data_IF_500606138133
#
_entry.id   IF_500606138133
#
_cell.length_a   1.000
_cell.length_b   1.000
_cell.length_c   1.000
_cell.angle_alpha   90.00
_cell.angle_beta   90.00
_cell.angle_gamma   90.00
#
_symmetry.space_group_name_H-M   'P 1'
#
loop_
_entity.id
_entity.type
_entity.pdbx_description
1 polymer ?
#
# COMPACT_ATOMS: atom_id res chain seq x y z
N UNK A 1 -16.30 7.77 5.79
CA UNK A 1 -16.40 6.58 6.23
C UNK A 1 -15.44 5.88 5.39
N UNK A 2 -13.92 5.66 5.48
CA UNK A 2 -12.84 5.19 4.55
C UNK A 2 -12.86 3.31 4.69
N UNK A 3 -12.16 2.94 3.89
CA UNK A 3 -12.33 1.37 3.64
C UNK A 3 -13.96 1.02 3.82
N UNK A 4 -14.93 1.43 3.13
CA UNK A 4 -15.92 0.84 3.14
C UNK A 4 -16.46 -0.81 3.04
N UNK A 5 -15.69 -0.91 2.65
CA UNK A 5 -15.42 -2.34 2.17
C UNK A 5 -15.45 -3.59 2.94
N UNK A 6 -15.16 -2.86 4.46
CA UNK A 6 -14.88 -3.47 5.67
C UNK A 6 -15.99 -4.01 6.10
N UNK A 7 -17.05 -3.53 5.60
CA UNK A 7 -18.63 -3.71 6.24
C UNK A 7 -18.79 -5.41 5.62
N UNK A 8 -18.85 -5.81 4.59
CA UNK A 8 -18.94 -7.25 4.48
C UNK A 8 -18.07 -7.76 3.35
N UNK A 9 -16.95 -7.33 3.56
CA UNK A 9 -15.44 -7.93 2.58
C UNK A 9 -14.81 -8.60 2.68
N UNK A 10 -13.57 -9.19 2.01
CA UNK A 10 -12.60 -9.72 2.56
C UNK A 10 -12.11 -9.04 3.39
N UNK A 11 -11.64 -8.11 3.85
CA UNK A 11 -11.04 -7.85 5.74
C UNK A 11 -11.88 -6.73 6.15
N UNK A 12 -13.02 -8.14 7.13
CA UNK A 12 -14.39 -7.41 7.31
C UNK A 12 -13.77 -7.21 8.86
N UNK A 13 -14.50 -6.09 9.27
CA UNK A 13 -13.99 -5.18 10.28
C UNK A 13 -15.55 -5.22 10.95
N UNK A 14 -15.92 -6.08 12.42
CA UNK A 14 -17.11 -5.98 13.06
C UNK A 14 -17.61 -4.63 13.65
N UNK A 15 -16.68 -3.89 13.67
CA UNK A 15 -17.00 -2.90 14.13
C UNK A 15 -17.39 -1.49 13.56
N UNK A 16 -17.35 -1.84 12.28
CA UNK A 16 -17.72 -1.50 10.69
C UNK A 16 -19.33 -1.15 10.68
N UNK A 17 -20.07 -2.16 11.05
CA UNK A 17 -21.57 -2.56 11.12
C UNK A 17 -22.14 -2.10 12.11
N UNK A 18 -21.37 -1.35 13.38
CA UNK A 18 -21.98 -0.18 14.07
C UNK A 18 -22.00 0.94 13.47
N UNK A 19 -21.90 1.39 12.65
CA UNK A 19 -22.26 2.56 11.88
C UNK A 19 -23.32 2.67 11.12
N UNK A 20 -24.07 1.99 11.28
CA UNK A 20 -25.47 1.80 10.92
C UNK A 20 -26.77 2.56 12.14
N UNK A 21 -25.50 2.72 13.47
CA UNK A 21 -26.04 2.92 14.33
C UNK A 21 -26.10 4.50 14.32
N UNK A 22 -24.95 4.91 13.67
CA UNK A 22 -24.53 6.45 13.41
C UNK A 22 -26.07 7.63 13.10
N UNK A 23 -26.57 7.15 12.39
CA UNK A 23 -28.33 7.43 12.11
C UNK A 23 -29.36 7.62 12.85
N UNK A 24 -29.22 6.86 14.17
CA UNK A 24 -30.32 7.33 15.40
C UNK A 24 -29.48 8.07 16.07
N UNK A 25 -28.04 8.87 16.08
CA UNK A 25 -27.70 9.71 16.69
C UNK A 25 -27.67 11.17 15.68
N UNK A 26 -27.41 11.30 14.31
CA UNK A 26 -27.30 12.26 13.31
C UNK A 26 -28.49 12.56 12.82
N UNK A 27 -29.44 11.61 12.43
CA UNK A 27 -31.02 11.81 11.70
C UNK A 27 -30.11 11.87 10.66
N UNK A 28 -31.09 12.02 9.69
CA UNK A 28 -31.02 12.10 7.76
C UNK A 28 -30.74 13.36 7.45
N UNK A 29 -30.21 14.43 7.84
CA UNK A 29 -29.81 15.50 7.96
C UNK A 29 -28.25 15.74 7.87
N UNK A 30 -27.32 14.73 8.30
CA UNK A 30 -26.22 14.49 8.05
C UNK A 30 -25.60 13.43 6.85
N UNK A 31 -25.47 14.16 5.85
CA UNK A 31 -24.94 13.14 4.95
C UNK A 31 -23.35 12.13 4.72
N UNK A 32 -23.59 10.82 4.99
CA UNK A 32 -22.49 9.99 4.91
C UNK A 32 -21.80 9.29 3.36
N UNK A 33 -20.55 9.84 3.38
CA UNK A 33 -19.53 9.47 1.91
C UNK A 33 -19.27 8.44 2.57
N UNK A 34 -18.83 7.39 1.74
CA UNK A 34 -18.34 6.09 2.07
C UNK A 34 -17.58 5.64 0.89
N UNK A 35 -16.24 5.67 0.94
CA UNK A 35 -15.13 5.55 0.46
C UNK A 35 -14.47 3.90 0.30
N UNK A 36 -14.01 3.58 -0.98
CA UNK A 36 -13.45 2.31 -0.97
C UNK A 36 -12.47 2.05 -2.06
N UNK A 37 -11.44 1.74 -2.00
CA UNK A 37 -10.74 0.94 -3.51
C UNK A 37 -11.37 -0.27 -4.03
N UNK A 38 -11.30 -1.08 -3.44
CA UNK A 38 -12.00 -2.79 -3.76
C UNK A 38 -13.14 -2.47 -3.34
N UNK A 39 -14.29 -2.70 -4.46
CA UNK A 39 -15.81 -2.85 -4.49
C UNK A 39 -16.20 -4.31 -5.02
N UNK A 40 -16.51 -5.11 -4.84
CA UNK A 40 -17.55 -6.41 -5.59
C UNK A 40 -18.95 -5.72 -5.52
N UNK A 41 -19.86 -6.04 -6.04
CA UNK A 41 -21.49 -5.99 -6.07
C UNK A 41 -21.68 -6.18 -5.43
N UNK A 42 -21.54 -7.40 -4.81
CA UNK A 42 -22.07 -7.61 -3.33
C UNK A 42 -21.95 -7.10 -2.08
N UNK A 43 -20.52 -6.60 -2.39
CA UNK A 43 -20.14 -5.21 -0.70
C UNK A 43 -21.32 -4.01 -1.12
N UNK A 44 -21.22 -3.44 -2.48
CA UNK A 44 -21.98 -2.26 -2.92
C UNK A 44 -23.02 -2.46 -2.05
N UNK A 45 -23.89 -3.49 -2.15
CA UNK A 45 -25.13 -3.90 -1.77
C UNK A 45 -25.40 -3.74 -0.36
N UNK A 46 -24.74 -4.05 0.71
CA UNK A 46 -24.63 -4.19 1.66
C UNK A 46 -24.47 -2.64 2.62
N UNK A 47 -23.82 -2.15 1.83
CA UNK A 47 -23.41 -0.27 1.86
C UNK A 47 -24.56 0.40 1.82
N UNK A 48 -25.18 -0.04 0.75
CA UNK A 48 -26.21 0.39 0.05
C UNK A 48 -27.84 0.59 0.99
N UNK A 49 -28.14 -1.10 1.37
CA UNK A 49 -28.84 -1.05 2.06
C UNK A 49 -29.65 -0.86 3.29
N UNK A 50 -28.35 0.12 3.95
CA UNK A 50 -28.43 0.84 5.05
C UNK A 50 -28.77 1.73 5.48
N UNK A 51 -28.83 2.91 4.30
CA UNK A 51 -28.40 4.16 3.83
C UNK A 51 -29.26 4.63 2.56
N UNK A 52 -30.52 4.41 2.42
CA UNK A 52 -31.04 4.94 1.54
C UNK A 52 -31.83 6.63 2.16
N UNK A 53 -31.26 7.67 0.86
CA UNK A 53 -30.97 7.56 -0.36
C UNK A 53 -29.77 7.30 -0.53
N UNK A 54 -28.88 6.35 -1.42
CA UNK A 54 -28.04 5.84 -1.56
C UNK A 54 -27.46 6.58 -3.11
N UNK A 55 -26.10 7.36 -3.28
CA UNK A 55 -25.59 7.65 -4.70
C UNK A 55 -24.62 7.00 -5.36
N UNK A 56 -23.97 5.31 -6.22
CA UNK A 56 -22.78 5.44 -5.60
C UNK A 56 -22.15 6.04 -7.76
N UNK A 57 -20.58 6.29 -7.07
CA UNK A 57 -19.83 6.57 -8.66
C UNK A 57 -18.49 5.69 -8.38
N UNK A 58 -18.56 5.04 -9.46
CA UNK A 58 -17.52 4.26 -9.43
C UNK A 58 -16.52 4.54 -10.94
N UNK A 59 -15.29 5.07 -10.38
CA UNK A 59 -13.73 5.15 -11.46
C UNK A 59 -13.41 4.28 -11.75
N UNK A 60 -12.99 3.54 -13.31
CA UNK A 60 -12.37 2.79 -13.83
C UNK A 60 -10.96 2.85 -13.15
N UNK A 61 -10.30 1.46 -12.87
CA UNK A 61 -8.97 1.54 -12.54
C UNK A 61 -8.02 1.34 -13.76
N UNK A 62 -7.97 1.76 -14.64
CA UNK A 62 -7.24 2.14 -15.59
C UNK A 62 -5.94 2.89 -15.44
N UNK A 63 -4.84 2.37 -15.00
CA UNK A 63 -3.24 3.27 -14.89
C UNK A 63 -2.86 3.14 -16.84
N UNK A 64 -2.65 3.86 -17.44
CA UNK A 64 -2.11 4.00 -18.60
C UNK A 64 -0.68 3.64 -18.70
N UNK A 65 0.09 4.08 -17.92
CA UNK A 65 1.40 3.60 -17.95
C UNK A 65 2.21 2.38 -17.14
N UNK A 66 0.92 1.40 -16.61
CA UNK A 66 1.29 0.25 -16.15
C UNK A 66 2.26 -0.86 -16.97
N UNK A 67 3.18 -0.96 -17.29
CA UNK A 67 3.41 -2.43 -17.91
C UNK A 67 3.47 -3.90 -17.11
N UNK A 68 3.12 -4.55 -17.99
CA UNK A 68 2.92 -5.92 -17.65
C UNK A 68 3.98 -6.75 -16.84
N UNK A 69 3.59 -7.13 -15.81
CA UNK A 69 4.58 -8.16 -15.21
C UNK A 69 5.05 -9.37 -15.97
N UNK A 70 6.80 -9.66 -16.05
CA UNK A 70 7.30 -10.72 -16.17
C UNK A 70 6.92 -11.98 -15.28
N UNK A 71 6.55 -13.45 -16.03
CA UNK A 71 6.19 -14.42 -15.13
C UNK A 71 7.08 -14.60 -14.15
N UNK A 72 6.95 -14.94 -12.79
CA UNK A 72 7.73 -14.82 -11.66
C UNK A 72 9.07 -15.87 -11.84
N UNK A 73 10.20 -15.84 -11.49
CA UNK A 73 11.33 -16.36 -11.41
C UNK A 73 11.20 -16.37 -9.83
N UNK A 74 12.03 -17.91 -9.34
CA UNK A 74 11.99 -17.75 -7.60
C UNK A 74 12.71 -16.34 -7.03
N UNK A 75 12.41 -16.49 -6.07
CA UNK A 75 12.13 -15.01 -5.64
C UNK A 75 13.38 -14.73 -4.75
N UNK A 76 14.20 -15.73 -4.31
CA UNK A 76 16.27 -15.31 -4.22
C UNK A 76 16.93 -14.75 -4.92
N UNK A 77 16.81 -15.40 -6.22
CA UNK A 77 17.39 -15.22 -7.45
C UNK A 77 17.59 -13.52 -7.41
N UNK A 78 16.21 -13.20 -7.43
CA UNK A 78 15.51 -11.90 -8.38
C UNK A 78 16.73 -10.60 -7.84
N UNK A 79 16.42 -11.19 -6.14
CA UNK A 79 16.69 -9.72 -5.18
C UNK A 79 18.18 -9.19 -5.76
N UNK A 80 18.58 -10.41 -5.62
CA UNK A 80 20.18 -10.33 -6.01
C UNK A 80 20.58 -9.82 -7.59
N UNK A 81 19.88 -10.28 -8.31
CA UNK A 81 20.18 -10.08 -9.52
C UNK A 81 19.76 -8.81 -9.87
N UNK A 82 18.88 -8.02 -9.29
CA UNK A 82 18.20 -6.47 -9.60
C UNK A 82 19.69 -5.67 -8.47
N UNK A 83 19.90 -5.75 -7.33
CA UNK A 83 21.40 -5.06 -6.80
C UNK A 83 22.04 -5.10 -7.65
N UNK A 84 22.56 -6.20 -8.26
CA UNK A 84 24.10 -6.36 -8.96
C UNK A 84 24.08 -4.89 -10.44
N UNK A 85 22.37 -5.70 -10.89
CA UNK A 85 22.15 -4.83 -12.42
C UNK A 85 22.17 -3.19 -11.93
N UNK A 86 21.32 -2.82 -11.14
CA UNK A 86 21.31 -1.59 -10.56
C UNK A 86 22.81 -0.76 -9.81
N UNK A 87 23.47 -1.47 -9.34
CA UNK A 87 24.89 -1.24 -9.49
C UNK A 87 25.51 -0.61 -10.51
N UNK A 88 25.30 -2.02 -11.62
CA UNK A 88 26.05 -1.16 -12.75
C UNK A 88 25.82 -0.47 -13.82
N UNK A 89 24.58 -0.08 -13.34
CA UNK A 89 23.96 1.19 -14.27
C UNK A 89 23.25 2.32 -13.69
N UNK A 90 23.73 2.64 -12.32
CA UNK A 90 22.94 3.55 -11.72
C UNK A 90 24.33 3.90 -11.04
N UNK A 91 24.19 5.74 -10.90
CA UNK A 91 25.60 6.07 -9.82
C UNK A 91 24.83 6.59 -8.60
N UNK A 92 24.71 7.10 -7.62
CA UNK A 92 24.21 6.78 -6.24
C UNK A 92 22.75 7.70 -6.32
N UNK A 93 22.96 8.74 -6.75
CA UNK A 93 22.42 9.68 -7.32
C UNK A 93 21.06 9.99 -8.51
N UNK A 94 21.31 8.72 -9.71
CA UNK A 94 20.68 8.45 -10.11
C UNK A 94 19.58 7.33 -10.05
N UNK A 95 19.57 6.42 -8.79
CA UNK A 95 19.15 5.37 -8.66
C UNK A 95 17.26 5.84 -9.12
N UNK A 96 16.84 5.21 -9.78
CA UNK A 96 14.72 5.22 -10.05
C UNK A 96 14.30 4.98 -8.35
N UNK A 97 13.39 6.04 -8.03
CA UNK A 97 12.54 5.38 -7.13
C UNK A 97 11.82 4.06 -7.55
N UNK A 98 11.74 3.40 -6.55
CA UNK A 98 11.02 1.86 -6.32
C UNK A 98 10.77 1.25 -5.16
N UNK A 99 9.82 0.53 -5.44
CA UNK A 99 9.28 0.00 -4.40
C UNK A 99 9.42 -1.84 -4.25
N UNK A 100 9.95 -2.26 -3.25
CA UNK A 100 10.10 -3.48 -3.46
C UNK A 100 8.86 -4.24 -2.35
N UNK A 101 8.13 -4.75 -2.60
CA UNK A 101 6.84 -5.62 -1.89
C UNK A 101 7.31 -7.28 -1.64
N UNK A 102 7.27 -7.58 -0.37
CA UNK A 102 7.59 -9.12 0.29
C UNK A 102 6.63 -9.10 1.10
N UNK A 103 6.13 -10.70 1.09
CA UNK A 103 5.22 -11.48 1.98
C UNK A 103 5.93 -11.48 3.26
N UNK A 104 6.76 -11.57 3.88
CA UNK A 104 7.42 -11.86 4.79
C UNK A 104 8.34 -10.33 5.80
N UNK A 105 7.80 -10.31 6.98
CA UNK A 105 9.30 -9.65 7.71
C UNK A 105 10.36 -10.42 7.62
N UNK A 106 10.34 -11.76 7.13
CA UNK A 106 11.24 -12.83 7.71
C UNK A 106 12.87 -12.60 6.44
N UNK A 107 12.71 -11.50 5.73
CA UNK A 107 13.50 -11.57 4.71
C UNK A 107 14.75 -10.89 5.19
N UNK A 108 15.53 -11.63 4.85
CA UNK A 108 16.86 -11.45 5.68
C UNK A 108 17.62 -10.32 5.01
N UNK A 109 17.13 -9.41 4.60
CA UNK A 109 18.06 -8.00 4.30
C UNK A 109 19.28 -7.52 4.74
N UNK A 110 19.55 -8.05 6.23
CA UNK A 110 20.49 -8.54 7.12
C UNK A 110 21.65 -8.84 6.78
N UNK A 111 21.24 -10.41 5.91
CA UNK A 111 22.21 -11.38 4.83
C UNK A 111 22.35 -10.92 4.01
N UNK A 112 21.25 -10.20 2.81
CA UNK A 112 21.59 -9.90 1.51
C UNK A 112 22.22 -8.69 1.74
N UNK A 113 22.81 -7.60 2.46
CA UNK A 113 23.01 -6.37 2.32
C UNK A 113 24.00 -6.42 0.72
N UNK A 114 24.17 -5.82 -0.19
CA UNK A 114 24.70 -5.40 -0.98
C UNK A 114 26.63 -5.36 -0.74
N UNK A 115 27.20 -5.83 -1.02
CA UNK A 115 28.67 -5.91 -0.18
C UNK A 115 28.88 -4.26 -1.18
N UNK A 116 28.23 -3.68 -2.44
CA UNK A 116 28.18 -2.35 -2.84
C UNK A 116 27.50 -1.60 -1.73
N UNK A 117 28.39 -0.24 -1.24
CA UNK A 117 28.32 0.31 0.04
C UNK A 117 27.04 1.66 -0.21
N UNK A 118 27.10 1.72 -1.60
CA UNK A 118 26.39 3.12 -2.11
C UNK A 118 24.69 2.66 -1.98
N UNK A 119 24.12 1.14 -2.28
CA UNK A 119 23.15 0.74 -2.71
C UNK A 119 22.52 0.85 -0.69
N UNK A 120 23.39 0.45 -0.07
CA UNK A 120 23.14 0.35 1.63
C UNK A 120 22.20 1.86 1.72
N UNK A 121 22.64 2.34 1.52
CA UNK A 121 22.15 4.32 2.06
C UNK A 121 21.40 4.71 1.42
N UNK A 122 20.75 3.59 0.52
CA UNK A 122 19.40 3.95 -0.48
C UNK A 122 17.84 3.42 -0.08
N UNK A 123 18.69 2.37 0.59
CA UNK A 123 17.56 1.24 1.17
C UNK A 123 16.41 1.55 2.48
N UNK A 124 15.25 2.03 2.54
CA UNK A 124 14.39 2.34 3.82
C UNK A 124 13.46 0.88 3.59
N UNK A 125 13.76 0.17 4.84
CA UNK A 125 12.69 -0.74 5.12
C UNK A 125 11.47 -0.10 5.65
N UNK A 126 10.38 -0.71 5.41
CA UNK A 126 9.55 -0.42 5.71
C UNK A 126 8.66 -1.62 6.19
N UNK A 127 7.82 -1.37 7.19
CA UNK A 127 6.73 -2.32 8.41
C UNK A 127 5.53 -2.13 9.16
N UNK A 128 4.38 -2.72 9.14
CA UNK A 128 3.34 -2.25 9.86
C UNK A 128 3.95 -2.11 11.01
N UNK A 129 4.55 -3.29 11.71
CA UNK A 129 5.21 -3.40 13.00
C UNK A 129 6.12 -1.95 13.27
N UNK A 130 7.09 -0.69 12.26
CA UNK A 130 8.09 -0.35 12.73
C UNK A 130 7.15 0.94 13.60
N UNK A 131 7.74 1.45 14.52
CA UNK A 131 7.25 3.01 15.32
C UNK A 131 7.28 4.04 14.28
N UNK A 132 6.01 4.79 14.58
CA UNK A 132 5.80 5.98 13.71
C UNK A 132 6.97 6.83 13.07
N UNK A 133 7.85 7.32 14.00
CA UNK A 133 9.17 7.53 14.00
C UNK A 133 10.07 7.37 12.66
N UNK A 134 9.92 5.58 13.04
CA UNK A 134 10.87 4.57 11.57
C UNK A 134 9.95 4.76 10.75
N UNK A 135 8.84 4.97 10.02
CA UNK A 135 8.20 5.02 9.54
C UNK A 135 8.10 6.51 8.77
N UNK A 136 7.62 7.58 9.50
CA UNK A 136 8.22 8.71 9.20
C UNK A 136 9.64 9.20 8.61
N UNK A 137 10.53 8.17 9.00
CA UNK A 137 11.96 8.61 8.23
C UNK A 137 12.26 7.73 6.99
N UNK A 138 11.72 6.77 7.24
CA UNK A 138 11.74 6.05 5.80
C UNK A 138 10.84 6.72 4.46
N UNK A 139 10.01 6.86 5.18
CA UNK A 139 9.20 8.16 3.87
C UNK A 139 9.70 9.69 3.53
N UNK A 140 10.40 10.09 4.97
CA UNK A 140 11.40 11.19 4.42
C UNK A 140 12.57 10.95 3.32
N UNK A 141 13.10 10.23 4.06
CA UNK A 141 14.51 9.31 3.20
C UNK A 141 14.23 8.70 1.42
N UNK A 142 12.82 8.24 1.40
CA UNK A 142 12.15 8.11 0.00
C UNK A 142 11.62 9.01 -0.87
N UNK A 143 11.35 10.05 -0.49
CA UNK A 143 10.63 11.28 -0.71
C UNK A 143 12.10 12.33 -1.07
N UNK A 144 13.04 12.67 -0.10
CA UNK A 144 13.75 13.65 -0.59
C UNK A 144 15.16 13.13 -1.55
N UNK A 145 14.87 11.27 -1.92
CA UNK A 145 15.86 10.79 -2.60
C UNK A 145 17.17 11.13 -2.45
N UNK A 146 17.45 11.47 -1.09
CA UNK A 146 19.26 11.68 -0.20
C UNK A 146 19.67 10.02 0.10
N UNK A 147 20.67 10.24 0.18
CA UNK A 147 21.32 8.77 0.99
C UNK A 147 21.28 9.04 2.08
N UNK A 148 20.48 8.19 3.14
CA UNK A 148 21.11 8.42 4.36
C UNK A 148 22.45 8.82 4.57
N UNK A 149 22.34 10.09 6.11
CA UNK A 149 23.56 9.89 6.60
C UNK A 149 24.55 8.64 7.32
#
# INVERSE_FOLDING_TARGET
MDEAHCIGGPDFRPAYRRFGRARYYTGMDVPYIACTATCHDATLVDITLREPPFLGHRRQSSLPHAHPTKPRQPGARRAQHVSKNACQQYAEDTIPKCLFYFNSLRVPWRGHHPQDTHLRNCVYPFSSINTEKSKARCWAGLADGLSAP
#
